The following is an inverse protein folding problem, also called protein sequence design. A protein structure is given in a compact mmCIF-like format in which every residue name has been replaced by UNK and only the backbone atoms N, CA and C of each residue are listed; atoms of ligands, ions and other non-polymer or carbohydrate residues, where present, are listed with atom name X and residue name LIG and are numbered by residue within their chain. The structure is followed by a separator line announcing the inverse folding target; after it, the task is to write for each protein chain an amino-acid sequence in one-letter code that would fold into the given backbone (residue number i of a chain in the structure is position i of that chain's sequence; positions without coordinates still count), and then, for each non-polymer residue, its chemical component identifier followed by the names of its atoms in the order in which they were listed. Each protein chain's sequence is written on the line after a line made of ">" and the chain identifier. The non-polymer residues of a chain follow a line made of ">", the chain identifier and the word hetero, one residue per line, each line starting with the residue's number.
data_IF_476682533771
#
_entry.id   IF_476682533771
#
_cell.length_a   1.000
_cell.length_b   1.000
_cell.length_c   1.000
_cell.angle_alpha   90.00
_cell.angle_beta   90.00
_cell.angle_gamma   90.00
#
_symmetry.space_group_name_H-M   'P 1'
#
loop_
_entity.id
_entity.type
_entity.pdbx_description
1 polymer ?
#
# COMPACT_ATOMS: atom_id res chain seq x y z
N UNK A 1 -2.80 -12.40 -38.30
CA UNK A 1 -2.48 -12.22 -36.91
C UNK A 1 -3.62 -11.28 -36.41
N UNK A 2 -4.06 -10.73 -35.85
CA UNK A 2 -4.69 -9.79 -35.39
C UNK A 2 -3.28 -8.75 -34.49
N UNK A 3 -2.95 -7.89 -35.42
CA UNK A 3 -2.09 -6.73 -35.01
C UNK A 3 -2.60 -6.13 -32.92
N UNK A 4 -2.36 -5.97 -32.06
CA UNK A 4 -2.74 -5.36 -31.41
C UNK A 4 -2.74 -6.32 -30.03
N UNK A 5 -2.67 -7.37 -30.17
CA UNK A 5 -2.26 -8.19 -28.52
C UNK A 5 -1.26 -8.11 -27.51
N UNK A 6 -1.58 -6.76 -27.03
CA UNK A 6 -0.95 -6.69 -26.10
C UNK A 6 -0.52 -8.08 -24.95
N UNK A 7 0.85 -8.80 -24.70
CA UNK A 7 1.13 -9.75 -24.33
C UNK A 7 0.94 -9.17 -22.50
N UNK A 8 0.44 -9.68 -21.92
CA UNK A 8 -0.40 -10.31 -20.47
C UNK A 8 1.54 -9.79 -20.20
N UNK A 9 1.53 -8.30 -19.20
CA UNK A 9 2.71 -8.39 -18.47
C UNK A 9 2.78 -9.23 -17.49
N UNK A 10 3.68 -9.88 -17.38
CA UNK A 10 3.88 -10.92 -16.43
C UNK A 10 3.97 -10.58 -15.19
N UNK A 11 2.98 -11.14 -14.25
CA UNK A 11 2.29 -10.48 -12.73
C UNK A 11 3.61 -10.64 -12.22
N UNK A 12 4.90 -10.11 -12.51
CA UNK A 12 6.00 -10.57 -11.62
C UNK A 12 6.75 -9.26 -11.57
N UNK A 13 6.28 -8.18 -12.67
CA UNK A 13 7.03 -6.65 -12.08
C UNK A 13 6.31 -5.47 -12.65
N UNK A 14 6.42 -4.82 -11.90
CA UNK A 14 5.97 -3.31 -11.47
C UNK A 14 6.05 -3.07 -13.08
N UNK A 15 5.39 -2.15 -14.00
CA UNK A 15 5.92 -1.71 -15.01
C UNK A 15 6.79 -0.05 -14.25
N UNK A 16 7.77 -0.15 -15.22
CA UNK A 16 8.73 1.51 -15.21
C UNK A 16 7.21 2.77 -15.35
N UNK A 17 6.52 2.96 -15.61
CA UNK A 17 5.30 3.83 -15.58
C UNK A 17 4.43 3.90 -14.62
N UNK A 18 4.16 3.08 -14.10
CA UNK A 18 3.36 2.46 -12.87
C UNK A 18 4.33 3.09 -11.60
N UNK A 19 5.47 2.57 -11.57
CA UNK A 19 6.16 3.20 -10.42
C UNK A 19 6.27 4.91 -10.87
N UNK A 20 6.82 5.01 -12.18
CA UNK A 20 6.94 6.27 -12.32
C UNK A 20 5.53 7.45 -11.76
N UNK A 21 4.15 6.69 -11.84
CA UNK A 21 3.35 7.63 -11.44
C UNK A 21 3.35 7.60 -9.95
N UNK A 22 3.97 6.27 -9.33
CA UNK A 22 3.86 6.33 -8.13
C UNK A 22 4.64 7.40 -6.93
N UNK A 23 6.31 7.61 -8.15
CA UNK A 23 6.94 8.64 -7.69
C UNK A 23 6.78 9.99 -7.86
N UNK A 24 5.91 10.07 -9.56
CA UNK A 24 5.26 11.34 -9.57
C UNK A 24 4.53 12.17 -8.22
N UNK A 25 2.82 11.53 -8.15
CA UNK A 25 2.26 11.57 -7.01
C UNK A 25 2.75 11.89 -5.63
N UNK A 26 3.75 10.96 -5.41
CA UNK A 26 4.92 11.06 -4.01
C UNK A 26 5.61 12.23 -3.69
N UNK A 27 5.90 12.90 -5.52
CA UNK A 27 7.11 14.44 -5.14
C UNK A 27 5.90 15.06 -4.84
N UNK A 28 4.79 15.47 -5.42
CA UNK A 28 3.78 16.76 -5.21
C UNK A 28 3.45 16.26 -3.60
N UNK A 29 2.99 15.06 -3.40
CA UNK A 29 2.98 15.29 -1.89
C UNK A 29 3.64 15.44 -0.77
N UNK A 30 5.29 15.18 -1.29
CA UNK A 30 5.95 16.08 -0.26
C UNK A 30 6.58 17.04 -0.40
N UNK A 31 6.18 17.90 -1.84
CA UNK A 31 6.67 19.38 -2.24
C UNK A 31 5.07 19.75 -1.04
N UNK A 32 3.61 19.14 -1.30
CA UNK A 32 2.72 19.91 -0.32
C UNK A 32 2.83 19.67 0.71
N UNK A 33 3.33 18.68 1.64
CA UNK A 33 3.95 18.39 3.18
C UNK A 33 5.00 19.51 3.28
N UNK A 34 6.03 19.64 2.70
CA UNK A 34 6.99 20.93 3.30
C UNK A 34 6.54 22.05 2.99
N UNK A 35 5.42 22.63 2.19
CA UNK A 35 4.76 23.67 2.16
C UNK A 35 3.82 24.06 3.33
N UNK A 36 3.05 22.96 3.74
CA UNK A 36 1.95 23.38 4.48
C UNK A 36 2.41 23.11 6.30
N UNK A 37 3.59 22.57 6.22
CA UNK A 37 4.38 22.42 7.69
C UNK A 37 3.37 21.63 8.76
N UNK A 38 3.01 22.29 9.61
CA UNK A 38 2.42 21.52 11.11
C UNK A 38 1.17 22.07 10.53
N UNK A 39 0.59 22.19 9.52
CA UNK A 39 -0.82 22.44 9.47
C UNK A 39 -1.30 21.56 8.01
N UNK A 40 0.06 20.50 7.95
CA UNK A 40 0.00 19.61 6.69
C UNK A 40 -1.27 18.25 7.19
N UNK A 41 -2.57 18.40 6.12
CA UNK A 41 -3.43 17.47 6.46
C UNK A 41 -3.29 16.51 5.07
N UNK A 42 -2.98 15.42 5.23
CA UNK A 42 -2.23 14.21 4.27
C UNK A 42 -3.56 14.02 3.41
N UNK A 43 -4.66 13.87 4.06
CA UNK A 43 -5.73 13.14 3.24
C UNK A 43 -5.95 14.18 2.33
N UNK A 44 -6.32 15.53 2.63
CA UNK A 44 -6.98 16.76 1.89
C UNK A 44 -5.82 16.94 0.88
N UNK A 45 -4.40 15.98 1.13
CA UNK A 45 -3.30 16.99 0.11
C UNK A 45 -3.31 15.55 -0.87
N UNK A 46 -3.59 14.94 -0.68
CA UNK A 46 -3.60 13.54 -1.36
C UNK A 46 -4.79 13.85 -2.33
N UNK A 47 -5.82 13.67 -2.04
CA UNK A 47 -7.37 14.38 -2.87
C UNK A 47 -7.24 15.28 -3.69
N UNK A 48 -6.39 16.52 -3.35
CA UNK A 48 -6.55 17.22 -4.35
C UNK A 48 -5.04 17.15 -5.51
N UNK A 49 -4.39 16.34 -4.86
CA UNK A 49 -3.30 15.42 -6.44
C UNK A 49 -3.98 14.68 -7.31
N UNK A 50 -4.46 14.09 -6.44
CA UNK A 50 -5.18 12.46 -7.23
C UNK A 50 -6.55 13.11 -7.99
N UNK A 51 -6.91 14.76 -7.74
CA UNK A 51 -8.09 14.83 -8.36
C UNK A 51 -7.57 15.33 -10.18
N UNK A 52 -5.92 16.12 -10.11
CA UNK A 52 -5.54 16.27 -11.07
C UNK A 52 -5.90 15.10 -12.37
N UNK A 53 -5.86 16.24 -13.05
CA UNK A 53 -6.23 15.43 -14.76
C UNK A 53 -5.10 14.42 -14.80
N UNK A 54 -3.81 14.72 -15.12
CA UNK A 54 -2.24 14.04 -15.01
C UNK A 54 -1.98 13.08 -14.27
N UNK A 55 -2.85 12.74 -13.14
CA UNK A 55 -2.67 11.65 -12.01
C UNK A 55 -3.99 10.73 -12.71
N UNK A 56 -5.22 11.08 -13.64
CA UNK A 56 -6.18 10.05 -13.67
C UNK A 56 -5.72 8.84 -14.93
N UNK A 57 -6.03 7.80 -13.44
CA UNK A 57 -5.96 6.88 -14.66
C UNK A 57 -7.58 6.12 -15.03
N UNK A 58 -8.55 7.00 -15.33
CA UNK A 58 -9.25 6.35 -16.78
C UNK A 58 -10.26 8.12 -16.66
N UNK A 59 -10.74 7.98 -17.53
CA UNK A 59 -11.40 9.63 -18.26
C UNK A 59 -12.71 8.94 -17.12
N UNK A 60 -13.20 8.83 -15.93
CA UNK A 60 -14.00 9.18 -14.71
C UNK A 60 -12.84 9.81 -13.62
N UNK A 61 -13.45 10.89 -13.06
CA UNK A 61 -12.50 11.38 -12.21
C UNK A 61 -12.87 10.04 -10.71
N UNK A 62 -11.88 9.92 -10.00
CA UNK A 62 -12.10 9.19 -8.71
C UNK A 62 -13.35 9.24 -7.89
N UNK A 63 -13.65 8.34 -7.40
CA UNK A 63 -14.38 8.91 -5.98
C UNK A 63 -13.59 9.09 -4.95
N UNK A 64 -12.99 10.37 -3.95
CA UNK A 64 -12.34 10.48 -3.10
C UNK A 64 -13.00 10.84 -1.88
N UNK A 65 -13.91 10.78 -1.88
CA UNK A 65 -14.94 10.68 -0.57
C UNK A 65 -15.13 9.57 0.51
N UNK A 66 -14.41 8.72 0.15
CA UNK A 66 -14.29 7.37 0.97
C UNK A 66 -13.49 7.53 2.10
N UNK A 67 -13.50 7.08 3.24
CA UNK A 67 -12.59 7.33 4.75
C UNK A 67 -10.96 6.46 4.77
N UNK A 68 -11.56 5.19 4.09
CA UNK A 68 -10.65 4.66 4.64
C UNK A 68 -9.29 4.09 3.39
N UNK A 69 -10.19 3.92 2.21
CA UNK A 69 -9.15 3.80 0.41
C UNK A 69 -10.67 4.37 -0.46
N UNK A 70 -9.89 4.81 -1.66
CA UNK A 70 -10.22 5.54 -2.64
C UNK A 70 -9.62 4.54 -3.99
N UNK A 71 -10.70 3.86 -4.44
CA UNK A 71 -10.50 3.26 -5.91
C UNK A 71 -10.14 4.25 -7.11
N UNK A 72 -8.82 4.12 -7.38
CA UNK A 72 -8.33 5.32 -8.44
C UNK A 72 -8.73 4.98 -9.73
N UNK A 73 -9.00 3.57 -10.07
CA UNK A 73 -9.77 3.15 -11.24
C UNK A 73 -8.60 1.89 -11.41
N UNK A 74 -8.49 1.49 -12.82
CA UNK A 74 -7.48 0.47 -13.26
C UNK A 74 -6.67 1.42 -14.47
N UNK A 75 -5.11 1.12 -14.08
CA UNK A 75 -4.50 2.12 -14.76
C UNK A 75 -4.24 0.81 -16.75
N UNK A 76 -3.48 1.48 -17.28
CA UNK A 76 -3.50 0.99 -18.70
C UNK A 76 -2.92 -0.43 -18.93
N UNK A 77 -2.36 -1.47 -17.60
CA UNK A 77 -2.14 -2.69 -17.83
C UNK A 77 -3.41 -3.51 -17.19
N UNK A 78 -4.12 -2.65 -16.71
CA UNK A 78 -5.30 -3.41 -16.40
C UNK A 78 -5.53 -3.94 -14.56
N UNK A 79 -4.42 -3.30 -13.94
CA UNK A 79 -4.35 -3.28 -12.50
C UNK A 79 -5.12 -2.50 -11.99
N UNK A 80 -5.75 -2.69 -10.92
CA UNK A 80 -6.64 -1.94 -10.10
C UNK A 80 -5.31 -1.24 -9.02
N UNK A 81 -6.13 -0.01 -9.04
CA UNK A 81 -5.17 0.96 -7.97
C UNK A 81 -6.05 1.56 -7.39
N UNK A 82 -5.50 1.69 -5.92
CA UNK A 82 -6.23 2.20 -4.55
C UNK A 82 -5.23 3.43 -3.49
N UNK A 83 -5.78 4.62 -3.37
CA UNK A 83 -5.25 4.98 -2.33
C UNK A 83 -6.00 4.80 -1.30
N UNK A 84 -4.78 4.48 -0.11
CA UNK A 84 -5.62 3.39 1.06
C UNK A 84 -4.97 3.92 2.84
N UNK A 85 -5.79 4.35 3.26
CA UNK A 85 -5.57 4.96 4.60
C UNK A 85 -6.33 4.53 5.88
N UNK A 86 -5.28 4.05 6.77
CA UNK A 86 -5.53 3.11 7.64
C UNK A 86 -4.51 3.31 9.12
N UNK A 87 -5.03 3.13 10.08
CA UNK A 87 -5.03 3.41 11.27
C UNK A 87 -3.68 2.41 11.81
N UNK A 88 -3.92 1.34 11.07
CA UNK A 88 -3.35 -0.14 10.55
C UNK A 88 -3.40 -0.81 9.61
N UNK A 89 -2.45 -1.69 9.40
CA UNK A 89 -2.31 -2.55 8.42
C UNK A 89 -2.42 -3.77 8.90
N UNK A 90 -3.58 -4.47 9.03
CA UNK A 90 -3.33 -6.03 9.53
C UNK A 90 -2.58 -7.00 8.94
N UNK A 91 -2.35 -7.88 9.91
CA UNK A 91 -1.51 -9.22 8.81
C UNK A 91 -2.70 -9.88 8.34
N UNK A 92 -2.25 -9.62 7.12
CA UNK A 92 -2.85 -10.87 5.81
C UNK A 92 -1.80 -11.64 4.67
N UNK A 93 -2.89 -11.63 3.82
CA UNK A 93 -1.75 -11.99 2.31
C UNK A 93 -2.86 -12.19 1.73
N UNK A 94 -2.42 -12.15 0.23
CA UNK A 94 -3.12 -11.82 -1.05
C UNK A 94 -2.72 -13.17 -1.92
N UNK A 95 -3.79 -14.06 -2.10
CA UNK A 95 -3.44 -15.40 -2.27
C UNK A 95 -3.25 -15.31 -3.87
N UNK A 96 -3.90 -14.90 -4.60
CA UNK A 96 -4.36 -15.08 -6.18
C UNK A 96 -3.68 -14.04 -7.04
N UNK A 97 -3.31 -12.95 -5.95
CA UNK A 97 -2.12 -11.33 -6.73
C UNK A 97 -1.48 -10.83 -5.86
N UNK A 98 -0.64 -10.74 -6.52
CA UNK A 98 0.62 -9.77 -6.55
C UNK A 98 0.37 -8.28 -5.74
N UNK A 99 0.42 -7.64 -4.90
CA UNK A 99 0.19 -6.42 -4.25
C UNK A 99 1.53 -5.58 -4.42
N UNK A 100 1.62 -4.15 -4.93
CA UNK A 100 2.63 -3.47 -4.88
C UNK A 100 2.38 -2.39 -4.28
N UNK A 101 3.13 -1.74 -3.10
CA UNK A 101 2.77 -0.82 -2.13
C UNK A 101 4.06 0.19 -1.95
N UNK A 102 3.53 1.49 -2.10
CA UNK A 102 3.94 2.82 -2.04
C UNK A 102 3.79 3.47 -0.89
N UNK A 103 4.36 3.64 0.36
CA UNK A 103 4.04 4.66 1.55
C UNK A 103 4.40 5.71 0.97
N UNK A 104 3.46 6.48 1.52
CA UNK A 104 3.61 7.79 1.68
C UNK A 104 3.47 8.60 2.33
N UNK A 105 3.08 8.74 3.57
CA UNK A 105 2.83 9.43 4.99
C UNK A 105 2.59 8.00 5.80
N UNK A 106 3.67 8.52 6.96
CA UNK A 106 3.14 7.77 8.12
C UNK A 106 3.42 8.41 9.31
N UNK A 107 2.48 8.32 10.14
CA UNK A 107 2.52 9.26 11.64
C UNK A 107 3.45 8.27 12.41
N UNK A 108 4.35 8.35 12.98
CA UNK A 108 5.35 7.73 14.09
C UNK A 108 6.11 7.34 13.18
N UNK A 109 6.84 5.92 13.67
CA UNK A 109 7.80 4.91 12.91
C UNK A 109 7.07 4.10 12.70
N UNK A 110 7.32 2.94 11.83
CA UNK A 110 6.44 1.81 11.58
C UNK A 110 7.48 0.89 10.92
N UNK A 111 6.94 -0.30 10.60
CA UNK A 111 7.83 -1.75 10.13
C UNK A 111 6.54 -2.24 9.44
N UNK A 112 7.37 -2.60 8.46
CA UNK A 112 6.62 -3.80 7.55
C UNK A 112 7.34 -5.28 8.23
N UNK A 113 5.91 -5.94 8.43
CA UNK A 113 6.71 -7.57 8.80
C UNK A 113 5.91 -7.98 7.28
N UNK A 114 7.36 -9.30 7.06
CA UNK A 114 7.13 -10.36 6.10
C UNK A 114 7.81 -11.50 6.71
N UNK A 115 8.07 -12.18 5.76
CA UNK A 115 8.78 -13.48 6.29
C UNK A 115 9.90 -13.59 5.29
N UNK A 116 11.11 -13.90 5.30
CA UNK A 116 11.95 -14.31 4.60
C UNK A 116 11.56 -15.33 3.47
N UNK A 117 12.80 -15.93 2.76
CA UNK A 117 12.73 -16.61 2.18
C UNK A 117 13.42 -18.00 2.53
N UNK A 118 13.72 -18.26 4.26
CA UNK A 118 13.72 -19.12 4.64
C UNK A 118 12.34 -19.03 5.97
N UNK A 119 11.46 -18.08 6.01
CA UNK A 119 10.15 -18.26 6.31
C UNK A 119 10.48 -18.05 7.95
N UNK A 120 11.55 -16.88 8.20
CA UNK A 120 11.60 -16.37 9.19
C UNK A 120 11.17 -15.32 9.44
N UNK A 121 10.73 -14.09 10.42
CA UNK A 121 9.43 -12.71 10.52
C UNK A 121 10.83 -11.86 10.52
N UNK A 122 10.50 -11.12 9.66
CA UNK A 122 11.18 -9.82 9.72
C UNK A 122 10.42 -8.35 9.89
N UNK A 123 11.09 -7.80 10.50
CA UNK A 123 10.75 -6.01 10.46
C UNK A 123 11.68 -5.64 9.65
N UNK A 124 11.09 -4.80 8.76
CA UNK A 124 11.66 -3.79 7.98
C UNK A 124 11.04 -1.95 7.94
N UNK A 125 11.95 -0.83 8.63
CA UNK A 125 11.46 0.14 8.09
C UNK A 125 10.68 0.47 7.26
N UNK A 126 9.50 1.22 7.27
CA UNK A 126 8.40 1.54 6.49
C UNK A 126 9.13 3.07 6.38
N UNK A 127 9.30 3.32 4.89
CA UNK A 127 10.09 4.83 4.60
C UNK A 127 8.83 5.26 3.33
N UNK A 128 8.71 6.53 3.51
CA UNK A 128 7.74 6.89 2.70
C UNK A 128 8.93 7.47 1.52
N UNK A 129 8.14 7.29 0.21
CA UNK A 129 8.47 7.00 -0.81
C UNK A 129 9.02 5.94 -1.66
N UNK A 130 9.17 4.60 -0.44
CA UNK A 130 9.89 3.01 -0.93
C UNK A 130 9.02 2.59 -1.71
N UNK A 131 8.80 1.51 -2.24
CA UNK A 131 8.53 0.56 -2.94
C UNK A 131 8.87 -0.65 -1.86
N UNK A 132 7.52 -1.79 -1.60
CA UNK A 132 7.07 -2.64 -1.39
C UNK A 132 6.60 -4.03 -2.23
N UNK A 133 6.71 -4.65 -2.19
CA UNK A 133 6.22 -5.79 -3.06
C UNK A 133 5.72 -7.29 -2.40
N UNK A 134 4.50 -7.65 -2.37
CA UNK A 134 4.04 -8.38 -1.64
C UNK A 134 3.36 -9.64 -2.55
N UNK A 135 4.55 -10.28 -2.73
CA UNK A 135 4.33 -11.88 -3.60
C UNK A 135 2.81 -12.52 -3.16
N UNK A 136 2.27 -13.33 -4.23
CA UNK A 136 1.29 -13.89 -4.03
C UNK A 136 1.53 -15.26 -2.87
N UNK A 137 0.22 -14.90 -2.03
CA UNK A 137 0.97 -15.77 -0.44
C UNK A 137 1.60 -14.79 0.54
N UNK A 138 2.33 -13.93 0.19
CA UNK A 138 3.24 -13.51 1.10
C UNK A 138 2.25 -12.68 2.22
N UNK A 139 2.77 -13.08 3.57
CA UNK A 139 2.23 -12.45 4.70
C UNK A 139 2.78 -11.15 4.83
N UNK A 140 1.96 -10.28 4.92
CA UNK A 140 2.49 -8.87 5.58
C UNK A 140 1.66 -7.85 6.07
N UNK A 141 1.92 -7.13 7.00
CA UNK A 141 1.22 -5.77 8.16
C UNK A 141 2.60 -4.85 7.62
N UNK A 142 1.87 -3.88 8.16
CA UNK A 142 2.46 -2.48 8.58
C UNK A 142 1.94 -2.35 10.21
N UNK A 143 3.36 -2.10 10.97
CA UNK A 143 2.82 -1.77 12.13
C UNK A 143 3.78 -0.86 12.53
N UNK A 144 3.03 -0.28 13.89
CA UNK A 144 3.82 0.91 14.45
C UNK A 144 5.69 0.34 15.12
N UNK A 145 6.67 1.34 15.22
CA UNK A 145 7.73 0.08 15.56
C UNK A 145 7.64 -0.10 16.70
N UNK A 146 8.14 -1.58 16.88
CA UNK A 146 8.24 -2.20 17.81
C UNK A 146 9.07 -1.47 19.42
N UNK A 147 8.81 -1.64 20.63
CA UNK A 147 9.27 -0.72 21.39
C UNK A 147 9.22 0.96 21.94
N UNK A 148 8.86 1.63 20.90
CA UNK A 148 7.81 2.67 20.90
C UNK A 148 6.40 2.79 21.13
N UNK A 149 6.54 3.63 22.03
CA UNK A 149 4.56 3.49 22.29
C UNK A 149 4.05 4.18 21.04
N UNK A 150 2.92 3.62 20.19
CA UNK A 150 2.12 4.00 19.40
C UNK A 150 1.52 5.29 19.86
N UNK A 151 1.73 6.59 18.56
CA UNK A 151 0.57 7.52 18.80
C UNK A 151 -0.89 7.31 18.30
N UNK A 152 -1.05 7.99 18.92
CA UNK A 152 -2.88 8.02 19.10
C UNK A 152 -3.59 8.23 18.09
N UNK A 153 -2.59 9.19 17.21
CA UNK A 153 -2.73 9.54 15.91
C UNK A 153 -2.29 8.81 14.59
N UNK A 154 -1.54 7.87 14.66
CA UNK A 154 -0.69 6.65 14.14
C UNK A 154 -1.81 6.23 12.90
N UNK A 155 -1.35 6.28 11.86
CA UNK A 155 -1.56 6.29 10.16
C UNK A 155 -0.84 6.33 9.49
N UNK A 156 -1.03 5.05 8.76
CA UNK A 156 0.05 4.91 7.36
C UNK A 156 -1.06 4.97 5.94
N UNK A 157 -0.46 5.68 4.74
CA UNK A 157 -1.30 6.03 4.02
C UNK A 157 0.03 5.13 2.46
N UNK A 158 -0.47 4.57 2.12
CA UNK A 158 -0.24 3.79 1.00
C UNK A 158 -1.08 4.20 -0.89
N UNK A 159 0.07 3.85 -2.02
CA UNK A 159 -0.85 3.63 -2.83
C UNK A 159 -0.56 2.35 -3.41
N UNK A 160 -1.88 1.31 -3.41
CA UNK A 160 -1.35 0.08 -3.56
C UNK A 160 -1.94 -0.17 -5.57
N UNK A 161 -1.18 -0.89 -5.73
CA UNK A 161 -1.18 -1.79 -7.36
C UNK A 161 -1.27 -3.15 -7.46
N UNK A 162 -2.53 -3.71 -7.76
CA UNK A 162 -2.98 -5.18 -8.16
C UNK A 162 -3.87 -5.71 -8.89
N UNK A 163 -3.37 -6.70 -9.47
CA UNK A 163 -4.34 -7.26 -10.93
C UNK A 163 -5.40 -7.47 -10.46
N UNK A 164 -5.77 -7.21 -9.55
CA UNK A 164 -7.00 -7.99 -8.35
C UNK A 164 -7.95 -6.93 -7.80
N UNK A 165 -8.88 -6.83 -7.48
CA UNK A 165 -9.79 -6.41 -6.04
C UNK A 165 -9.20 -6.94 -4.79
N UNK A 166 -8.13 -5.94 -4.28
CA UNK A 166 -7.86 -6.15 -2.94
C UNK A 166 -8.26 -6.45 -1.72
N UNK A 167 -9.58 -6.01 -1.52
CA UNK A 167 -10.65 -6.42 -0.66
C UNK A 167 -11.31 -8.16 -1.00
N UNK A 168 -11.32 -8.42 -2.01
CA UNK A 168 -12.04 -10.07 -2.01
C UNK A 168 -10.59 -11.20 -2.26
N UNK A 169 -9.66 -10.69 -2.37
CA UNK A 169 -8.14 -11.13 -2.13
C UNK A 169 -7.36 -11.02 -1.08
N UNK A 170 -7.93 -10.28 -0.29
CA UNK A 170 -7.56 -10.40 1.41
C UNK A 170 -7.94 -11.64 2.18
N UNK A 171 -6.88 -12.35 2.43
CA UNK A 171 -7.00 -13.45 3.34
C UNK A 171 -6.39 -13.38 4.82
N UNK A 172 -6.76 -14.14 5.67
CA UNK A 172 -6.40 -14.40 7.07
C UNK A 172 -5.24 -15.38 6.61
N UNK A 173 -3.73 -15.24 7.28
CA UNK A 173 -2.67 -16.00 7.47
C UNK A 173 -2.86 -17.17 8.51
N UNK A 174 -2.05 -18.09 8.53
CA UNK A 174 -2.48 -19.67 9.12
C UNK A 174 -1.97 -19.09 10.58
N UNK A 175 -1.73 -19.71 11.42
CA UNK A 175 -1.74 -19.73 13.37
C UNK A 175 -0.21 -19.53 13.21
N UNK A 176 0.61 -20.43 12.51
CA UNK A 176 2.09 -20.72 12.40
C UNK A 176 2.25 -19.50 12.23
N UNK A 177 1.80 -18.61 10.77
CA UNK A 177 2.21 -16.93 10.55
C UNK A 177 1.74 -15.92 11.87
N UNK A 178 0.47 -16.34 12.73
CA UNK A 178 0.52 -15.65 13.56
C UNK A 178 1.30 -15.61 15.19
N UNK A 179 1.61 -16.84 15.31
CA UNK A 179 2.78 -16.93 15.94
C UNK A 179 3.69 -16.32 16.26
N UNK A 180 4.68 -16.55 14.86
CA UNK A 180 5.77 -15.48 14.26
C UNK A 180 5.75 -14.06 13.88
N UNK A 181 4.75 -13.57 13.98
CA UNK A 181 4.29 -12.05 14.03
C UNK A 181 4.62 -11.69 15.58
N UNK A 182 3.34 -12.17 16.31
CA UNK A 182 3.57 -12.42 17.82
C UNK A 182 4.83 -12.28 18.59
N UNK A 183 5.96 -12.84 17.92
CA UNK A 183 6.92 -13.47 18.65
C UNK A 183 7.78 -12.13 18.18
N UNK A 184 8.07 -11.54 17.14
CA UNK A 184 8.96 -10.17 16.59
C UNK A 184 7.95 -8.84 16.96
N UNK A 185 6.55 -8.70 16.99
CA UNK A 185 5.99 -7.61 17.46
C UNK A 185 5.41 -7.67 18.65
N UNK A 186 5.66 -8.74 19.43
CA UNK A 186 5.03 -8.62 20.69
C UNK A 186 3.70 -8.64 21.12
N UNK A 187 3.03 -8.38 20.06
CA UNK A 187 1.35 -8.50 20.26
C UNK A 187 0.44 -10.14 19.63
N UNK A 188 -0.34 -10.18 20.01
CA UNK A 188 -1.48 -10.42 19.11
C UNK A 188 -1.94 -10.01 17.67
N UNK A 189 -2.10 -11.02 16.38
CA UNK A 189 -2.15 -10.39 15.12
C UNK A 189 -3.63 -9.95 15.57
N UNK A 190 -4.36 -9.05 14.84
CA UNK A 190 -5.92 -8.83 15.62
C UNK A 190 -6.40 -9.71 14.34
N UNK A 191 -7.76 -10.57 14.96
CA UNK A 191 -8.54 -11.13 14.09
C UNK A 191 -9.02 -10.81 13.13
N UNK A 192 -8.58 -10.01 12.00
CA UNK A 192 -9.17 -8.99 11.35
C UNK A 192 -9.00 -9.79 9.74
N UNK A 193 -10.21 -8.91 9.29
CA UNK A 193 -10.97 -9.64 7.95
C UNK A 193 -12.14 -10.71 8.23
#
# INVERSE_FOLDING_TARGET
>A
MPEGATLPVLDHELADDELQWMKSVYADFSKARAAAGREFNPKEALRAILARPEYRLSATAPDLSGTGAWRLGQNRHGRGVAAVFLPKVELHTHIASRTDQFPMYVVGEAEGFSLDENGKPVLEPVVGGSHFHNAPGAPHAFVPKVGIPKPDNWEIAFIAITPRNLKEDTHRVSDEVRALYKQVVGQDAPLGV
#
